data_IF_324729284000
#
_entry.id   IF_324729284000
#
_cell.length_a   1.000
_cell.length_b   1.000
_cell.length_c   1.000
_cell.angle_alpha   90.00
_cell.angle_beta   90.00
_cell.angle_gamma   90.00
#
_symmetry.space_group_name_H-M   'P 1'
#
loop_
_entity.id
_entity.type
_entity.pdbx_description
1 polymer ?
#
# COMPACT_ATOMS: atom_id res chain seq x y z
N UNK A 1 -16.30 8.17 -30.08
CA UNK A 1 -16.12 9.70 -31.44
C UNK A 1 -15.20 10.82 -31.00
N UNK A 2 -14.99 11.36 -29.84
CA UNK A 2 -14.35 12.25 -30.04
C UNK A 2 -12.62 11.99 -29.64
N UNK A 3 -12.90 11.10 -28.93
CA UNK A 3 -10.98 10.32 -28.79
C UNK A 3 -10.71 10.15 -30.10
N UNK A 4 -11.01 9.44 -30.60
CA UNK A 4 -10.58 8.81 -32.10
C UNK A 4 -10.71 10.00 -33.20
N UNK A 5 -11.09 11.57 -32.83
CA UNK A 5 -10.98 12.55 -33.52
C UNK A 5 -9.66 13.00 -33.06
N UNK A 6 -9.59 13.40 -31.78
CA UNK A 6 -7.68 13.57 -31.16
C UNK A 6 -6.96 12.62 -31.21
N UNK A 7 -6.96 11.38 -32.12
CA UNK A 7 -6.23 10.34 -32.03
C UNK A 7 -5.70 10.89 -33.39
N UNK A 8 -6.55 10.59 -34.43
CA UNK A 8 -6.34 11.27 -36.03
C UNK A 8 -5.95 12.28 -35.74
N UNK A 9 -6.01 13.18 -35.41
CA UNK A 9 -5.47 14.96 -35.12
C UNK A 9 -3.83 14.33 -35.03
N UNK A 10 -3.65 13.79 -33.81
CA UNK A 10 -2.09 13.65 -33.07
C UNK A 10 -1.58 12.81 -33.97
N UNK A 11 -2.00 11.73 -34.95
CA UNK A 11 -1.13 11.32 -35.84
C UNK A 11 -0.99 11.71 -37.21
N UNK A 12 -2.25 12.27 -37.88
CA UNK A 12 -2.21 13.60 -39.03
C UNK A 12 -0.42 14.45 -38.52
N UNK A 13 -0.76 15.35 -37.55
CA UNK A 13 0.28 16.30 -37.11
C UNK A 13 1.85 15.33 -36.60
N UNK A 14 1.72 14.24 -36.09
CA UNK A 14 3.37 13.72 -36.12
C UNK A 14 3.43 13.36 -37.11
N UNK A 15 2.98 12.92 -38.28
CA UNK A 15 3.47 12.31 -39.29
C UNK A 15 4.13 13.26 -40.41
N UNK A 16 3.41 14.52 -40.40
CA UNK A 16 4.24 15.64 -40.92
C UNK A 16 5.10 15.91 -40.37
N UNK A 17 6.33 15.48 -39.47
CA UNK A 17 7.44 15.23 -38.91
C UNK A 17 7.37 16.98 -38.04
N UNK A 18 6.35 17.66 -38.05
CA UNK A 18 6.46 18.96 -37.64
C UNK A 18 6.70 19.06 -36.35
N UNK A 19 6.07 18.00 -35.65
CA UNK A 19 5.32 17.99 -33.82
C UNK A 19 6.02 15.95 -33.37
N UNK A 20 5.99 16.16 -32.04
CA UNK A 20 6.07 14.94 -31.32
C UNK A 20 5.25 14.09 -30.64
N UNK A 21 5.09 13.54 -30.16
CA UNK A 21 4.59 12.95 -29.63
C UNK A 21 3.98 12.92 -27.99
N UNK A 22 5.15 13.68 -27.65
CA UNK A 22 5.74 14.05 -25.98
C UNK A 22 5.06 15.16 -26.16
N UNK A 23 5.47 16.36 -27.40
CA UNK A 23 4.52 17.75 -27.27
C UNK A 23 2.63 18.04 -27.33
N UNK A 24 2.23 17.37 -26.82
CA UNK A 24 0.89 17.22 -26.84
C UNK A 24 0.82 16.85 -25.31
N UNK A 25 -0.47 17.37 -24.90
CA UNK A 25 -0.96 17.50 -23.34
C UNK A 25 -2.79 17.06 -23.86
N UNK A 26 -3.18 16.52 -23.15
CA UNK A 26 -4.80 16.32 -23.51
C UNK A 26 -5.50 16.59 -22.05
N UNK A 27 -6.10 17.94 -21.91
CA UNK A 27 -6.63 17.72 -20.48
C UNK A 27 -8.00 17.48 -20.58
N UNK A 28 -8.53 16.58 -19.28
CA UNK A 28 -9.98 16.48 -19.52
C UNK A 28 -10.72 16.27 -17.79
N UNK A 29 -11.58 16.66 -17.60
CA UNK A 29 -12.06 17.03 -16.08
C UNK A 29 -12.59 16.33 -15.25
N UNK A 30 -12.86 14.85 -15.33
CA UNK A 30 -12.90 13.49 -14.94
C UNK A 30 -11.94 12.48 -14.81
N UNK A 31 -12.08 11.50 -14.58
CA UNK A 31 -11.17 9.97 -14.33
C UNK A 31 -11.33 9.31 -15.26
N UNK A 32 -12.99 9.60 -15.72
CA UNK A 32 -13.85 8.40 -16.64
C UNK A 32 -13.20 8.64 -17.78
N UNK A 33 -13.00 9.93 -18.05
CA UNK A 33 -12.60 10.34 -19.56
C UNK A 33 -11.26 9.60 -20.07
N UNK A 34 -10.38 9.33 -18.91
CA UNK A 34 -9.03 9.06 -19.12
C UNK A 34 -9.32 7.71 -19.70
N UNK A 35 -10.08 7.12 -19.78
CA UNK A 35 -10.29 5.24 -20.01
C UNK A 35 -10.61 5.55 -21.39
N UNK A 36 -11.35 6.07 -21.76
CA UNK A 36 -11.78 6.17 -23.12
C UNK A 36 -10.58 6.41 -24.28
N UNK A 37 -10.06 7.93 -23.94
CA UNK A 37 -8.95 7.68 -24.50
C UNK A 37 -7.72 7.30 -24.25
N UNK A 38 -7.52 6.54 -23.15
CA UNK A 38 -6.31 5.50 -22.89
C UNK A 38 -7.31 4.37 -24.03
N UNK A 39 -7.90 3.86 -24.36
CA UNK A 39 -8.27 2.78 -25.23
C UNK A 39 -8.01 3.14 -26.53
N UNK A 40 -8.37 4.49 -26.85
CA UNK A 40 -8.34 4.93 -28.23
C UNK A 40 -6.85 5.01 -28.72
N UNK A 41 -6.16 5.58 -27.63
CA UNK A 41 -4.62 5.68 -27.87
C UNK A 41 -3.80 4.58 -27.87
N UNK A 42 -4.11 3.65 -27.25
CA UNK A 42 -3.45 1.93 -27.20
C UNK A 42 -3.71 1.38 -28.12
N UNK A 43 -5.26 1.45 -28.89
CA UNK A 43 -5.72 0.37 -30.16
C UNK A 43 -5.25 1.62 -31.29
N UNK A 44 -4.52 2.94 -31.42
CA UNK A 44 -3.88 3.34 -32.54
C UNK A 44 -2.11 3.83 -32.24
N UNK A 45 -1.77 2.82 -31.30
CA UNK A 45 -0.13 3.06 -31.02
C UNK A 45 0.50 4.06 -30.33
N UNK A 46 -0.48 5.09 -30.23
CA UNK A 46 0.10 6.41 -29.62
C UNK A 46 0.50 6.07 -28.49
N UNK A 47 2.23 6.47 -28.08
CA UNK A 47 2.29 6.80 -26.72
C UNK A 47 2.17 7.48 -26.01
N UNK A 48 1.72 7.07 -24.81
CA UNK A 48 0.80 8.27 -23.79
C UNK A 48 1.44 8.04 -22.59
N UNK A 49 1.38 8.58 -21.53
CA UNK A 49 1.71 8.78 -20.13
C UNK A 49 -0.08 9.27 -19.41
N UNK A 50 -0.41 8.72 -18.57
CA UNK A 50 -1.39 9.53 -17.81
C UNK A 50 -1.09 9.27 -16.59
N UNK A 51 -0.52 10.80 -16.07
CA UNK A 51 -0.96 11.03 -14.74
C UNK A 51 -2.43 10.95 -14.06
N UNK A 52 -2.41 9.98 -13.57
CA UNK A 52 -3.75 9.53 -12.65
C UNK A 52 -3.79 10.08 -11.23
N UNK A 53 -4.82 10.66 -10.43
CA UNK A 53 -5.15 10.99 -9.43
C UNK A 53 -4.99 9.49 -7.88
N UNK A 54 -4.50 8.58 -8.60
CA UNK A 54 -4.92 7.09 -7.84
C UNK A 54 -3.26 7.03 -7.48
N UNK A 55 -2.53 7.64 -6.91
CA UNK A 55 -0.84 7.54 -6.50
C UNK A 55 -0.63 6.45 -6.13
N UNK A 56 0.57 5.66 -6.86
CA UNK A 56 0.58 4.35 -6.68
C UNK A 56 0.76 4.09 -4.84
N UNK A 57 1.11 4.87 -4.07
CA UNK A 57 0.77 4.79 -2.73
C UNK A 57 -0.37 4.17 -2.27
N UNK A 58 -1.19 4.55 -3.04
CA UNK A 58 -2.93 4.11 -3.11
C UNK A 58 -3.41 2.44 -2.57
N UNK A 59 -2.42 1.74 -3.46
CA UNK A 59 -2.69 0.43 -3.78
C UNK A 59 -2.77 -0.32 -2.30
N UNK A 60 -3.76 -1.07 -2.30
CA UNK A 60 -3.63 -1.74 -0.92
C UNK A 60 -2.21 -2.71 -0.91
N UNK A 61 -1.64 -3.27 -1.58
CA UNK A 61 -0.62 -3.76 -1.13
C UNK A 61 0.71 -2.93 -1.25
N UNK A 62 0.86 -2.15 -2.07
CA UNK A 62 1.47 -1.25 -1.10
C UNK A 62 1.84 -0.97 -0.35
N UNK A 63 0.48 -0.39 0.62
CA UNK A 63 -0.04 0.20 1.68
C UNK A 63 0.88 -1.04 2.78
N UNK A 64 0.29 -2.13 2.42
CA UNK A 64 0.74 -2.98 3.28
C UNK A 64 1.91 -3.65 3.06
N UNK A 65 3.30 -3.08 2.69
CA UNK A 65 4.53 -3.51 2.33
C UNK A 65 4.95 -2.67 2.99
N UNK A 66 3.93 -1.48 3.10
CA UNK A 66 4.34 0.23 3.87
C UNK A 66 4.26 -0.09 5.23
N UNK A 67 3.60 -0.70 5.33
CA UNK A 67 3.26 -1.14 7.01
C UNK A 67 4.23 -1.88 7.80
N UNK A 68 4.81 -3.53 6.74
CA UNK A 68 5.58 -4.07 7.13
C UNK A 68 6.85 -3.00 7.35
N UNK A 69 7.14 -2.61 6.77
CA UNK A 69 8.66 -2.19 6.60
C UNK A 69 8.92 -0.66 7.70
N UNK A 70 7.26 -0.08 7.99
CA UNK A 70 7.06 0.82 9.43
C UNK A 70 7.61 0.05 10.34
N UNK A 71 6.88 -1.36 10.64
CA UNK A 71 6.66 -1.93 12.21
C UNK A 71 8.43 -2.66 11.96
N UNK A 72 8.47 -3.36 10.93
CA UNK A 72 10.85 -3.40 11.36
C UNK A 72 11.09 -2.03 11.80
N UNK A 73 10.81 -0.63 11.20
CA UNK A 73 11.81 0.03 11.98
C UNK A 73 11.14 0.77 13.05
N UNK A 74 9.89 0.60 12.89
CA UNK A 74 9.34 0.79 14.60
C UNK A 74 8.23 0.39 15.04
N UNK A 75 8.65 -0.48 15.90
CA UNK A 75 7.42 -1.68 16.68
C UNK A 75 6.23 -1.39 17.13
N UNK A 76 6.66 0.54 17.62
CA UNK A 76 5.86 0.77 18.62
C UNK A 76 4.52 1.79 17.53
N UNK A 77 4.38 1.64 16.46
CA UNK A 77 3.61 2.07 15.14
C UNK A 77 2.32 1.25 15.28
N UNK A 78 1.48 1.60 16.00
CA UNK A 78 0.29 0.77 16.43
C UNK A 78 -0.98 0.94 15.17
N UNK A 79 -0.84 2.02 14.01
CA UNK A 79 -1.52 1.88 12.42
C UNK A 79 -0.90 1.26 12.04
N UNK A 80 0.63 1.15 11.49
CA UNK A 80 0.93 -0.29 10.54
C UNK A 80 0.66 -1.77 11.35
N UNK A 81 1.12 -1.76 13.00
CA UNK A 81 0.47 -2.92 13.10
C UNK A 81 -1.51 -3.44 12.93
N UNK A 82 -1.56 -2.84 13.31
CA UNK A 82 -3.43 -3.00 12.96
C UNK A 82 -3.31 -3.35 11.58
N UNK A 83 -3.22 -2.58 10.16
CA UNK A 83 -3.10 -2.64 8.95
C UNK A 83 -2.83 -4.11 8.51
N UNK A 84 -1.29 -4.94 8.79
CA UNK A 84 -1.07 -5.88 8.54
C UNK A 84 -1.50 -7.31 9.49
N UNK A 85 -1.66 -6.69 10.50
CA UNK A 85 -2.46 -7.73 11.94
C UNK A 85 -2.99 -9.06 11.32
N UNK A 86 -3.08 -9.18 10.49
CA UNK A 86 -4.23 -10.03 9.48
C UNK A 86 -3.80 -10.42 8.07
N UNK A 87 -2.78 -9.55 7.45
CA UNK A 87 -2.00 -10.14 6.21
C UNK A 87 -0.66 -10.21 6.42
N UNK A 88 -0.58 -11.41 5.55
CA UNK A 88 -1.06 -12.43 5.35
C UNK A 88 -2.70 -13.33 6.55
N UNK A 89 -3.06 -13.72 6.09
CA UNK A 89 -4.19 -14.42 6.76
C UNK A 89 -3.97 -14.95 8.14
N UNK A 90 -4.06 -14.11 9.36
CA UNK A 90 -3.42 -15.01 10.52
C UNK A 90 -4.93 -16.24 11.36
N UNK A 91 -6.33 -15.26 11.01
CA UNK A 91 -7.36 -15.70 11.47
C UNK A 91 -7.92 -15.19 12.82
N UNK A 92 -7.08 -13.67 12.39
CA UNK A 92 -7.13 -12.86 13.31
C UNK A 92 -8.84 -11.76 12.86
N UNK A 93 -10.09 -12.20 13.24
CA UNK A 93 -10.97 -11.02 12.93
C UNK A 93 -11.05 -9.96 13.52
N UNK A 94 -12.07 -9.14 12.73
CA UNK A 94 -12.42 -7.74 13.17
C UNK A 94 -12.48 -7.13 14.69
N UNK A 95 -13.16 -7.98 15.18
CA UNK A 95 -13.70 -7.85 16.77
C UNK A 95 -12.51 -7.78 17.37
N UNK A 96 -11.30 -8.69 17.55
CA UNK A 96 -10.47 -9.02 18.07
C UNK A 96 -9.33 -7.92 17.41
N UNK A 97 -8.70 -7.51 16.69
CA UNK A 97 -8.39 -6.39 16.48
C UNK A 97 -9.17 -5.00 16.91
N UNK A 98 -10.13 -4.68 17.10
CA UNK A 98 -10.88 -4.02 17.76
C UNK A 98 -11.23 -3.52 19.29
N UNK A 99 -10.92 -5.11 20.16
CA UNK A 99 -10.31 -5.41 21.29
C UNK A 99 -8.94 -4.61 21.66
N UNK A 100 -8.13 -4.75 21.14
CA UNK A 100 -6.74 -4.71 21.02
C UNK A 100 -6.19 -3.21 20.48
N UNK A 101 -6.86 -2.41 20.03
CA UNK A 101 -6.90 -1.19 19.59
C UNK A 101 -7.61 -0.62 21.11
N UNK A 102 -8.95 -0.65 21.05
CA UNK A 102 -9.59 -0.13 22.59
C UNK A 102 -8.80 -0.28 24.11
N UNK A 103 -8.21 -1.63 24.11
CA UNK A 103 -7.40 -1.70 25.06
C UNK A 103 -5.90 -0.92 25.02
N UNK A 104 -5.55 -0.70 24.08
CA UNK A 104 -4.32 0.11 23.89
C UNK A 104 -4.35 1.55 24.01
N UNK A 105 -5.52 1.96 23.68
CA UNK A 105 -5.65 3.47 23.71
C UNK A 105 -6.35 3.65 25.19
N UNK A 106 -6.68 2.78 26.28
CA UNK A 106 -7.33 2.75 27.92
C UNK A 106 -5.89 2.45 28.33
N UNK A 107 -4.64 2.06 27.88
CA UNK A 107 -3.73 1.99 28.65
C UNK A 107 -2.48 2.76 28.24
N UNK A 108 -3.00 3.08 27.40
CA UNK A 108 -1.79 4.50 26.49
C UNK A 108 -0.48 3.89 26.38
N UNK A 109 -0.20 2.54 25.84
CA UNK A 109 0.51 1.51 25.42
C UNK A 109 0.35 1.20 23.68
N UNK A 110 1.55 0.89 23.17
CA UNK A 110 1.64 0.52 22.26
C UNK A 110 1.26 -0.76 22.21
N UNK A 111 0.75 -1.30 20.78
CA UNK A 111 0.11 -2.44 20.74
C UNK A 111 1.30 -3.92 20.99
N UNK A 112 2.60 -3.31 20.89
CA UNK A 112 3.80 -4.30 20.75
C UNK A 112 3.71 -4.38 22.45
N UNK A 113 3.98 -3.15 23.54
CA UNK A 113 3.80 -3.43 24.59
C UNK A 113 2.99 -4.41 25.34
N UNK A 114 1.03 -4.27 25.12
CA UNK A 114 0.28 -4.92 25.34
C UNK A 114 0.51 -6.15 25.29
N UNK A 115 1.08 -6.74 23.71
CA UNK A 115 0.96 -7.76 23.23
C UNK A 115 2.00 -8.84 24.23
N UNK A 116 3.09 -7.98 25.08
CA UNK A 116 4.13 -8.69 25.73
C UNK A 116 3.80 -8.84 27.14
N UNK A 117 2.92 -7.87 27.45
CA UNK A 117 2.08 -8.04 28.74
C UNK A 117 1.39 -9.02 29.10
N UNK A 118 1.32 -9.38 30.06
CA UNK A 118 0.33 -10.62 30.64
C UNK A 118 -1.02 -10.39 30.82
N UNK A 119 -1.48 -8.56 31.23
CA UNK A 119 -2.91 -8.02 31.31
C UNK A 119 -3.71 -8.41 29.69
N UNK A 120 -2.78 -8.96 28.65
CA UNK A 120 -3.70 -9.21 27.29
C UNK A 120 -4.62 -10.07 27.34
N UNK A 121 -4.42 -11.58 28.44
CA UNK A 121 -5.00 -12.40 28.95
C UNK A 121 -6.35 -12.18 29.15
N UNK A 122 -6.69 -10.61 29.31
CA UNK A 122 -8.12 -10.49 30.01
C UNK A 122 -8.87 -10.24 28.86
N UNK A 123 -8.17 -9.91 27.72
CA UNK A 123 -9.19 -9.35 26.19
C UNK A 123 -9.18 -10.85 25.39
N UNK A 124 -8.23 -11.37 25.18
CA UNK A 124 -7.74 -12.64 24.10
C UNK A 124 -7.72 -13.93 25.05
N UNK A 125 -8.18 -14.67 23.98
CA UNK A 125 -7.97 -16.02 24.33
C UNK A 125 -6.20 -16.73 23.62
N UNK A 126 -5.64 -17.42 24.60
CA UNK A 126 -4.26 -17.72 24.34
C UNK A 126 -3.86 -18.52 23.06
N UNK A 127 -4.51 -18.68 22.28
CA UNK A 127 -4.44 -18.74 21.05
C UNK A 127 -4.15 -17.99 20.01
N UNK A 128 -5.09 -16.85 20.27
CA UNK A 128 -4.90 -15.51 19.46
C UNK A 128 -3.64 -14.89 19.87
N UNK A 129 -3.50 -14.46 21.11
CA UNK A 129 -2.23 -14.37 21.54
C UNK A 129 -0.69 -14.82 20.92
N UNK A 130 -0.91 -16.17 21.22
CA UNK A 130 0.27 -17.18 20.50
C UNK A 130 0.30 -16.96 19.22
N UNK A 131 -0.74 -16.73 18.11
CA UNK A 131 -0.43 -16.16 16.71
C UNK A 131 0.63 -14.75 15.95
N UNK A 132 -0.38 -13.51 17.52
CA UNK A 132 0.16 -12.62 17.48
C UNK A 132 1.44 -12.26 17.58
N UNK A 133 1.71 -13.64 19.08
CA UNK A 133 3.43 -13.87 19.28
C UNK A 133 4.30 -14.15 18.56
N UNK A 134 3.38 -15.08 18.02
CA UNK A 134 4.24 -15.69 16.74
C UNK A 134 5.23 -14.68 15.44
N UNK A 135 4.20 -13.76 15.14
CA UNK A 135 3.99 -12.69 14.47
C UNK A 135 4.84 -11.86 14.35
N UNK A 136 5.43 -11.11 15.84
CA UNK A 136 5.95 -10.19 16.23
C UNK A 136 7.50 -10.77 16.04
N UNK A 137 7.53 -12.15 16.72
CA UNK A 137 9.16 -13.06 16.70
C UNK A 137 9.54 -12.77 15.48
N UNK A 138 8.69 -13.33 14.44
CA UNK A 138 8.90 -13.15 13.11
C UNK A 138 9.71 -11.89 12.15
N UNK A 139 8.73 -10.72 12.76
CA UNK A 139 9.70 -9.16 12.66
C UNK A 139 10.73 -9.05 13.37
N UNK A 140 10.37 -9.61 14.36
CA UNK A 140 12.16 -9.23 15.17
C UNK A 140 13.05 -9.84 14.73
N UNK A 141 12.78 -11.50 14.18
CA UNK A 141 13.96 -12.23 13.71
C UNK A 141 14.61 -11.42 12.18
N UNK A 142 13.50 -10.74 11.61
CA UNK A 142 13.92 -9.78 10.11
C UNK A 142 14.64 -8.78 10.95
N UNK A 143 14.76 -7.81 11.72
CA UNK A 143 15.43 -7.45 12.02
C UNK A 143 16.90 -7.49 12.49
N UNK A 144 17.25 -8.34 13.09
CA UNK A 144 18.42 -9.01 14.12
C UNK A 144 19.16 -9.93 12.70
N UNK A 145 18.92 -9.76 11.26
CA UNK A 145 19.34 -10.12 10.30
C UNK A 145 20.05 -8.67 9.61
N UNK A 146 19.46 -7.72 9.73
CA UNK A 146 20.47 -6.44 9.47
C UNK A 146 21.68 -6.12 10.17
N UNK A 147 21.53 -6.16 11.85
CA UNK A 147 22.33 -5.85 12.45
C UNK A 147 23.46 -6.95 12.57
N UNK A 148 22.92 -8.07 12.06
CA UNK A 148 24.49 -9.29 11.47
C UNK A 148 25.05 -8.58 10.01
N UNK A 149 24.74 -8.01 9.19
CA UNK A 149 25.03 -7.71 7.92
C UNK A 149 25.62 -6.35 7.73
N UNK A 150 25.55 -5.18 9.11
CA UNK A 150 25.86 -4.26 9.04
C UNK A 150 27.58 -3.87 9.83
N UNK A 151 27.96 -5.60 9.73
CA UNK A 151 29.60 -5.81 10.51
C UNK A 151 30.13 -6.54 9.49
N UNK A 152 30.36 -5.85 8.02
CA UNK A 152 31.36 -6.26 7.25
C UNK A 152 31.15 -5.69 5.93
N UNK A 153 31.41 -4.35 5.97
CA UNK A 153 32.44 -3.98 4.40
C UNK A 153 33.34 -3.11 4.78
#
# INVERSE_FOLDING_TARGET
REAEKIADKIIYQCSENKIKYRDYAILYRGNYQSQILEKTLLKRNIPYNISTNSSFFSRPEIKDLLSYLRLIVNPNDNHAFMRILNVPHRGIGITTSNKLEEFSNKKNKSLYEIINNTEIKKILKENTINKIKKFISWIKKSLNYQNLNHVKF
#
